data_IF_077350559036
#
_entry.id   IF_077350559036
#
_cell.length_a   1.000
_cell.length_b   1.000
_cell.length_c   1.000
_cell.angle_alpha   90.00
_cell.angle_beta   90.00
_cell.angle_gamma   90.00
#
_symmetry.space_group_name_H-M   'P 1'
#
loop_
_entity.id
_entity.type
_entity.pdbx_description
1 polymer ?
#
# COMPACT_ATOMS: atom_id res chain seq x y z
N UNK A 1 19.54 -99.79 22.11
CA UNK A 1 20.37 -100.50 21.05
C UNK A 1 21.39 -100.47 21.21
N UNK A 2 22.30 -100.83 21.51
CA UNK A 2 23.24 -101.86 20.10
C UNK A 2 23.68 -100.60 19.05
N UNK A 3 24.56 -100.71 18.45
CA UNK A 3 25.93 -101.05 18.65
C UNK A 3 27.13 -100.59 18.34
N UNK A 4 29.06 -100.51 18.43
CA UNK A 4 29.30 -101.29 19.04
C UNK A 4 30.81 -100.53 19.07
N UNK A 5 32.07 -101.18 19.22
CA UNK A 5 32.50 -102.25 19.53
C UNK A 5 34.09 -102.98 19.64
N UNK A 6 35.03 -103.52 19.91
CA UNK A 6 36.27 -103.87 20.19
C UNK A 6 37.05 -103.22 21.15
N UNK A 7 37.24 -104.06 21.74
CA UNK A 7 38.42 -105.41 22.51
C UNK A 7 40.06 -104.53 22.04
N UNK A 8 40.99 -104.84 23.17
CA UNK A 8 41.46 -106.04 23.35
C UNK A 8 42.16 -106.53 24.81
N UNK A 9 42.24 -107.32 25.52
CA UNK A 9 42.94 -107.38 26.77
C UNK A 9 44.37 -108.17 26.59
N UNK A 10 44.93 -108.46 27.55
CA UNK A 10 45.05 -108.87 29.19
C UNK A 10 46.32 -108.63 29.84
N UNK A 11 46.45 -108.32 30.99
CA UNK A 11 47.72 -108.52 31.76
C UNK A 11 47.45 -108.65 33.53
N UNK A 12 47.53 -109.52 34.17
CA UNK A 12 47.59 -109.49 35.65
C UNK A 12 48.90 -108.82 35.93
N UNK A 13 48.27 -107.91 37.25
CA UNK A 13 49.49 -107.99 38.48
C UNK A 13 48.64 -107.52 39.73
N UNK A 14 48.61 -109.02 40.57
CA UNK A 14 47.81 -108.90 42.01
C UNK A 14 49.08 -108.29 42.97
N UNK A 15 48.90 -107.35 43.86
CA UNK A 15 49.85 -106.56 44.65
C UNK A 15 48.98 -105.60 45.78
N UNK A 16 49.18 -106.08 47.12
CA UNK A 16 48.78 -105.74 48.55
C UNK A 16 49.40 -104.39 48.47
N UNK A 17 48.28 -103.26 48.95
CA UNK A 17 48.78 -102.16 49.35
C UNK A 17 47.27 -102.06 50.57
N UNK A 18 47.57 -101.57 51.72
CA UNK A 18 47.21 -101.40 52.39
C UNK A 18 45.80 -100.02 52.41
N UNK A 19 44.71 -100.54 52.89
CA UNK A 19 43.58 -99.20 52.57
C UNK A 19 44.06 -98.20 53.54
N UNK A 20 44.33 -96.90 53.72
CA UNK A 20 44.71 -95.77 54.64
C UNK A 20 43.16 -95.28 54.54
N UNK A 21 42.57 -94.97 55.78
CA UNK A 21 41.65 -94.67 56.65
C UNK A 21 41.42 -93.02 56.06
N UNK A 22 40.19 -93.23 54.64
CA UNK A 22 39.79 -92.05 54.29
C UNK A 22 39.35 -91.26 55.29
N UNK A 23 40.35 -89.91 56.00
CA UNK A 23 39.99 -89.08 56.20
C UNK A 23 39.52 -87.62 55.60
N UNK A 24 37.94 -87.78 55.35
CA UNK A 24 37.29 -86.51 54.91
C UNK A 24 38.01 -85.51 55.92
N UNK A 25 38.70 -84.50 55.38
CA UNK A 25 38.91 -83.24 55.67
C UNK A 25 37.07 -82.61 56.09
N UNK A 26 36.47 -82.17 56.65
CA UNK A 26 35.50 -82.02 57.14
C UNK A 26 35.28 -80.53 56.35
N UNK A 27 34.84 -80.41 55.07
CA UNK A 27 34.41 -79.52 54.21
C UNK A 27 33.69 -78.65 54.74
N UNK A 28 32.77 -79.03 55.04
CA UNK A 28 31.87 -77.74 56.15
C UNK A 28 32.93 -76.56 57.20
N UNK A 29 33.41 -77.81 58.04
CA UNK A 29 34.25 -76.84 59.15
C UNK A 29 35.39 -76.02 58.44
N UNK A 30 35.92 -76.21 57.58
CA UNK A 30 36.94 -75.72 56.61
C UNK A 30 36.20 -74.29 56.13
N UNK A 31 34.93 -74.36 55.36
CA UNK A 31 33.83 -73.28 54.98
C UNK A 31 33.56 -72.86 56.63
N UNK A 32 33.05 -72.91 57.29
CA UNK A 32 32.74 -72.29 58.81
C UNK A 32 33.94 -71.19 59.28
N UNK A 33 35.02 -71.93 58.96
CA UNK A 33 36.42 -71.24 59.32
C UNK A 33 37.06 -70.08 58.56
N UNK A 34 36.75 -70.67 57.57
CA UNK A 34 37.18 -69.28 56.40
C UNK A 34 35.51 -67.88 56.74
N UNK A 35 34.57 -68.39 56.81
CA UNK A 35 33.26 -67.99 57.20
C UNK A 35 33.70 -66.94 58.78
N UNK A 36 33.96 -67.33 59.68
CA UNK A 36 34.79 -66.74 61.36
C UNK A 36 35.48 -65.45 60.76
N UNK A 37 36.54 -66.19 59.82
CA UNK A 37 37.47 -64.60 59.34
C UNK A 37 36.85 -63.45 58.70
N UNK A 38 35.40 -63.66 58.07
CA UNK A 38 34.80 -63.25 57.25
C UNK A 38 34.32 -61.90 58.24
N UNK A 39 33.15 -63.05 59.26
CA UNK A 39 31.81 -62.24 60.23
C UNK A 39 33.39 -61.39 61.04
N UNK A 40 34.19 -61.45 61.37
CA UNK A 40 35.43 -60.68 62.20
C UNK A 40 35.27 -59.25 61.39
N UNK A 41 35.62 -59.41 60.50
CA UNK A 41 35.70 -57.66 59.49
C UNK A 41 34.46 -57.53 58.97
N UNK A 42 33.19 -58.13 59.38
CA UNK A 42 31.73 -57.24 59.36
C UNK A 42 31.66 -57.28 60.32
N UNK A 43 32.26 -57.86 61.61
CA UNK A 43 31.67 -56.73 62.62
C UNK A 43 32.52 -55.39 63.22
N UNK A 44 33.74 -55.56 62.48
CA UNK A 44 34.87 -54.31 62.48
C UNK A 44 35.03 -53.47 61.84
N UNK A 45 34.05 -53.39 60.60
CA UNK A 45 32.91 -52.75 60.05
C UNK A 45 32.12 -51.92 60.26
N UNK A 46 31.09 -52.71 61.01
CA UNK A 46 30.07 -52.28 61.15
C UNK A 46 30.70 -50.58 62.97
N UNK A 47 31.75 -51.08 63.33
CA UNK A 47 32.38 -50.12 64.44
C UNK A 47 33.29 -48.96 63.89
N UNK A 48 33.75 -49.52 62.33
CA UNK A 48 34.39 -48.07 61.84
C UNK A 48 33.29 -47.14 61.10
N UNK A 49 32.01 -47.75 61.00
CA UNK A 49 30.93 -47.04 59.90
C UNK A 49 30.94 -45.63 59.93
N UNK A 50 30.88 -44.87 61.20
CA UNK A 50 30.70 -43.83 61.77
C UNK A 50 31.72 -42.53 62.17
N UNK A 51 32.90 -43.59 61.75
CA UNK A 51 34.42 -42.57 62.46
C UNK A 51 34.83 -42.55 61.02
N UNK A 52 35.42 -43.82 60.09
CA UNK A 52 36.06 -44.02 59.60
C UNK A 52 35.41 -44.99 58.22
N UNK A 53 34.34 -44.76 57.13
CA UNK A 53 33.49 -44.87 56.07
C UNK A 53 34.33 -45.98 55.10
N UNK A 54 35.36 -45.09 55.15
CA UNK A 54 36.22 -45.66 53.65
C UNK A 54 37.13 -47.08 54.35
N UNK A 55 37.44 -46.76 55.82
CA UNK A 55 37.80 -48.15 56.68
C UNK A 55 36.62 -49.33 56.82
N UNK A 56 35.60 -48.65 56.79
CA UNK A 56 34.54 -49.50 56.99
C UNK A 56 33.83 -50.63 55.62
N UNK A 57 34.24 -49.53 54.89
CA UNK A 57 33.49 -50.14 53.30
C UNK A 57 34.99 -51.24 52.89
N UNK A 58 36.21 -51.08 53.15
CA UNK A 58 37.07 -51.85 53.09
C UNK A 58 36.74 -52.94 53.73
N UNK A 59 36.65 -53.09 54.80
CA UNK A 59 36.64 -54.15 55.75
C UNK A 59 35.08 -54.89 55.36
N UNK A 60 34.58 -54.43 54.90
CA UNK A 60 32.98 -55.05 54.42
C UNK A 60 33.49 -56.02 52.92
N UNK A 61 34.34 -55.05 52.31
CA UNK A 61 34.75 -56.05 50.53
C UNK A 61 35.76 -56.69 51.76
N UNK A 62 36.50 -56.88 52.47
CA UNK A 62 37.32 -58.61 53.02
C UNK A 62 36.01 -59.21 53.38
N UNK A 63 35.45 -58.52 54.27
CA UNK A 63 33.78 -59.93 54.69
C UNK A 63 33.10 -60.52 53.43
N UNK A 64 33.58 -59.65 52.49
CA UNK A 64 32.49 -60.61 51.01
C UNK A 64 32.84 -61.34 50.49
N UNK A 65 34.74 -61.34 50.40
CA UNK A 65 35.66 -62.03 49.99
C UNK A 65 35.92 -63.18 50.76
N UNK A 66 35.51 -63.44 51.54
CA UNK A 66 35.76 -64.59 52.69
C UNK A 66 34.36 -64.95 52.77
N UNK A 67 33.51 -64.53 52.63
CA UNK A 67 32.05 -64.60 52.36
C UNK A 67 31.63 -66.10 51.23
N UNK A 68 32.09 -65.36 49.69
CA UNK A 68 32.74 -66.24 48.86
C UNK A 68 33.59 -67.12 48.99
N UNK A 69 34.90 -67.55 49.20
CA UNK A 69 35.62 -68.02 49.63
C UNK A 69 35.02 -69.40 50.16
N UNK A 70 34.46 -69.28 51.39
CA UNK A 70 33.70 -69.72 52.23
C UNK A 70 32.52 -71.01 51.51
N UNK A 71 31.94 -70.06 50.86
CA UNK A 71 30.76 -70.73 49.82
C UNK A 71 31.55 -71.34 48.80
N UNK A 72 32.57 -70.95 48.53
CA UNK A 72 33.15 -72.10 47.38
C UNK A 72 33.91 -73.39 47.46
N UNK A 73 34.20 -73.44 49.27
CA UNK A 73 34.18 -74.96 49.95
C UNK A 73 32.93 -75.95 50.12
N UNK A 74 32.05 -74.89 50.80
CA UNK A 74 30.46 -75.49 51.07
C UNK A 74 29.39 -74.06 50.98
N UNK A 75 28.58 -74.37 49.95
CA UNK A 75 27.37 -73.67 50.39
C UNK A 75 26.60 -73.43 51.11
N UNK A 76 26.37 -74.68 51.37
CA UNK A 76 25.60 -74.81 52.73
C UNK A 76 25.62 -74.00 53.80
N UNK A 77 26.76 -73.01 54.23
CA UNK A 77 26.70 -72.04 55.09
C UNK A 77 25.85 -70.98 55.06
N UNK A 78 25.35 -70.37 54.28
CA UNK A 78 24.46 -69.75 53.59
C UNK A 78 23.19 -69.99 54.23
N UNK A 79 22.69 -71.13 54.44
CA UNK A 79 21.19 -71.56 55.05
C UNK A 79 21.33 -72.51 55.97
N UNK A 80 22.41 -72.49 56.97
CA UNK A 80 22.54 -73.37 58.11
C UNK A 80 22.52 -72.21 59.29
N UNK A 81 21.63 -73.14 60.31
CA UNK A 81 21.80 -72.39 61.55
C UNK A 81 22.86 -73.26 62.98
N UNK A 82 23.52 -73.24 62.33
CA UNK A 82 24.98 -73.61 63.47
C UNK A 82 25.85 -73.32 63.45
N UNK A 83 26.27 -73.00 64.79
CA UNK A 83 26.96 -71.81 65.21
C UNK A 83 26.73 -70.65 64.29
N UNK A 84 25.17 -70.08 65.04
CA UNK A 84 24.59 -68.90 64.72
C UNK A 84 24.33 -68.17 63.65
N UNK A 85 25.18 -68.96 62.44
CA UNK A 85 25.16 -68.35 61.19
C UNK A 85 24.65 -67.76 60.56
N UNK A 86 22.88 -68.38 60.42
CA UNK A 86 22.02 -67.28 59.73
C UNK A 86 21.43 -66.13 60.62
N UNK A 87 21.69 -65.75 61.95
CA UNK A 87 21.78 -64.83 62.62
C UNK A 87 22.72 -63.65 62.01
N UNK A 88 23.84 -63.81 61.97
CA UNK A 88 25.07 -63.37 62.02
C UNK A 88 25.33 -62.92 60.07
N UNK A 89 24.99 -63.92 59.41
CA UNK A 89 24.30 -63.01 58.22
C UNK A 89 23.90 -62.64 57.83
N UNK A 90 22.58 -62.40 58.75
CA UNK A 90 21.31 -61.21 58.80
C UNK A 90 22.20 -60.21 59.56
N UNK A 91 22.73 -60.44 60.35
CA UNK A 91 23.70 -59.36 61.23
C UNK A 91 24.44 -58.12 59.82
N UNK A 92 25.20 -59.21 59.27
CA UNK A 92 25.91 -58.57 58.47
C UNK A 92 25.05 -58.24 56.94
N UNK A 93 24.36 -58.52 56.22
CA UNK A 93 23.19 -57.86 55.78
C UNK A 93 22.78 -56.50 56.29
N UNK A 94 22.32 -56.07 57.71
CA UNK A 94 22.27 -55.08 57.93
C UNK A 94 23.58 -54.26 58.47
N UNK A 95 24.79 -54.70 58.82
CA UNK A 95 25.93 -53.97 57.83
C UNK A 95 26.18 -53.50 57.38
N UNK A 96 25.46 -54.04 56.13
CA UNK A 96 25.96 -53.58 54.43
C UNK A 96 24.98 -52.07 54.19
N UNK A 97 23.76 -52.34 54.87
CA UNK A 97 22.73 -51.45 54.70
C UNK A 97 23.21 -50.22 55.59
N UNK A 98 23.42 -50.07 56.70
CA UNK A 98 24.27 -49.06 57.50
C UNK A 98 25.06 -48.33 57.16
N UNK A 99 26.25 -49.45 56.73
CA UNK A 99 27.45 -48.85 55.68
C UNK A 99 26.85 -47.31 54.54
N UNK A 100 25.77 -48.41 53.34
CA UNK A 100 25.28 -47.77 52.24
C UNK A 100 25.10 -46.56 52.72
N UNK A 101 23.63 -46.73 53.81
CA UNK A 101 23.01 -45.00 54.62
C UNK A 101 24.08 -44.34 54.78
N UNK A 102 25.54 -44.45 55.82
CA UNK A 102 26.23 -44.05 56.26
C UNK A 102 26.71 -43.40 54.84
N UNK A 103 27.32 -43.45 53.88
CA UNK A 103 27.43 -43.17 52.91
C UNK A 103 26.73 -42.40 51.91
N UNK A 104 25.01 -42.62 51.80
CA UNK A 104 24.09 -42.25 51.13
C UNK A 104 23.76 -40.61 51.64
N UNK A 105 23.68 -40.63 53.61
CA UNK A 105 22.95 -39.34 54.44
C UNK A 105 23.45 -38.09 54.34
N UNK A 106 24.87 -37.74 54.28
CA UNK A 106 25.50 -36.56 53.64
C UNK A 106 25.46 -36.10 52.61
N UNK A 107 25.51 -36.99 51.78
CA UNK A 107 24.87 -36.74 50.03
C UNK A 107 23.10 -36.10 49.94
N UNK A 108 22.40 -37.21 50.41
CA UNK A 108 21.07 -36.41 50.57
C UNK A 108 20.90 -34.74 51.50
N UNK A 109 21.43 -34.87 52.31
CA UNK A 109 21.78 -33.26 53.20
C UNK A 109 22.54 -32.52 52.69
N UNK A 110 23.57 -32.68 51.99
CA UNK A 110 23.91 -31.81 51.41
C UNK A 110 22.61 -31.34 50.04
N UNK A 111 21.68 -32.02 49.69
CA UNK A 111 20.78 -31.64 48.75
C UNK A 111 19.54 -31.45 49.46
N UNK A 112 19.36 -31.27 50.87
CA UNK A 112 18.23 -30.66 51.77
C UNK A 112 18.59 -29.08 51.75
N UNK A 113 20.03 -28.29 51.87
CA UNK A 113 20.14 -26.88 51.55
C UNK A 113 20.15 -26.26 50.21
N UNK A 114 19.87 -27.13 49.05
CA UNK A 114 19.51 -26.50 47.81
C UNK A 114 17.66 -26.70 47.95
N UNK A 115 17.17 -27.70 48.26
CA UNK A 115 15.54 -27.54 48.67
C UNK A 115 15.10 -26.12 49.88
N UNK A 116 15.80 -26.12 51.18
CA UNK A 116 15.34 -24.67 51.35
C UNK A 116 16.12 -23.66 51.08
N UNK A 117 17.60 -23.62 50.08
CA UNK A 117 17.37 -22.55 49.07
C UNK A 117 15.90 -21.81 48.06
N UNK A 118 15.91 -23.08 47.04
CA UNK A 118 14.30 -22.95 46.43
C UNK A 118 13.40 -22.40 47.18
N UNK A 119 12.95 -23.54 48.54
CA UNK A 119 11.97 -23.00 49.17
C UNK A 119 11.49 -21.33 49.51
N UNK A 120 13.12 -20.77 50.13
CA UNK A 120 13.04 -19.35 49.85
C UNK A 120 13.35 -18.29 49.19
N UNK A 121 13.86 -18.74 47.47
CA UNK A 121 13.58 -18.13 46.36
C UNK A 121 11.69 -18.13 45.91
N UNK A 122 11.62 -19.12 46.27
CA UNK A 122 9.92 -19.14 45.66
C UNK A 122 9.09 -18.06 46.60
N UNK A 123 9.22 -18.60 48.33
CA UNK A 123 8.76 -16.97 49.27
C UNK A 123 8.82 -15.47 48.68
N UNK A 124 9.73 -15.36 48.03
CA UNK A 124 10.28 -14.09 47.43
C UNK A 124 10.23 -13.69 45.98
N UNK A 125 9.55 -14.72 45.13
CA UNK A 125 9.04 -14.40 43.75
C UNK A 125 9.77 -14.99 42.93
N UNK A 126 10.95 -15.57 43.03
CA UNK A 126 12.18 -15.76 42.40
C UNK A 126 11.77 -17.39 41.74
N UNK A 127 11.31 -17.20 41.25
CA UNK A 127 10.69 -18.62 40.47
C UNK A 127 12.10 -19.42 39.94
N UNK A 128 13.01 -18.40 38.67
CA UNK A 128 14.27 -18.74 38.17
C UNK A 128 15.38 -20.24 39.14
N UNK A 129 15.53 -19.09 40.08
CA UNK A 129 16.56 -19.34 41.30
C UNK A 129 15.98 -20.58 42.16
N UNK A 130 14.66 -20.87 41.87
CA UNK A 130 13.97 -22.09 42.72
C UNK A 130 14.37 -23.00 42.09
N UNK A 131 14.14 -23.42 40.53
CA UNK A 131 13.79 -23.56 39.85
C UNK A 131 15.53 -24.87 39.72
N UNK A 132 16.33 -23.64 39.81
CA UNK A 132 18.09 -23.96 39.49
C UNK A 132 18.25 -25.04 40.60
N UNK A 133 17.91 -24.35 41.99
CA UNK A 133 18.30 -24.77 43.36
C UNK A 133 17.51 -26.30 43.31
N UNK A 134 15.97 -26.52 43.01
CA UNK A 134 15.21 -27.47 42.75
C UNK A 134 15.71 -28.80 41.57
N UNK A 135 16.56 -28.25 41.08
CA UNK A 135 17.01 -29.17 40.20
C UNK A 135 18.54 -29.76 40.62
N UNK A 136 18.95 -28.87 41.48
CA UNK A 136 20.06 -29.47 42.70
C UNK A 136 19.55 -30.50 43.48
N UNK A 137 18.86 -30.24 43.97
CA UNK A 137 18.30 -30.74 45.13
C UNK A 137 17.92 -32.57 44.55
N UNK A 138 16.94 -32.38 43.53
CA UNK A 138 16.96 -33.91 42.51
C UNK A 138 17.93 -34.73 41.86
N UNK A 139 18.90 -34.03 42.00
CA UNK A 139 20.28 -34.90 41.73
C UNK A 139 20.96 -35.16 42.76
N UNK A 140 20.73 -34.45 43.76
CA UNK A 140 21.68 -34.85 45.33
C UNK A 140 20.64 -36.40 46.25
N UNK A 141 19.09 -35.74 46.07
CA UNK A 141 18.37 -36.96 46.11
C UNK A 141 18.36 -38.30 45.46
N UNK A 142 18.43 -38.20 43.79
CA UNK A 142 18.46 -39.72 43.21
C UNK A 142 19.81 -40.41 43.58
N UNK A 143 21.28 -39.05 43.13
CA UNK A 143 22.60 -39.75 43.77
C UNK A 143 22.67 -40.39 45.28
N UNK A 144 22.08 -39.99 46.16
CA UNK A 144 21.72 -40.81 47.32
C UNK A 144 21.23 -41.96 47.07
N UNK A 145 19.42 -42.25 46.59
CA UNK A 145 18.95 -43.40 46.70
C UNK A 145 19.94 -44.29 45.78
N UNK A 146 20.74 -43.94 44.85
CA UNK A 146 21.31 -45.03 43.75
C UNK A 146 22.40 -45.71 44.86
N UNK A 147 22.47 -45.41 45.94
CA UNK A 147 23.74 -46.00 47.13
C UNK A 147 22.73 -46.61 48.03
N UNK A 148 21.75 -46.14 48.24
CA UNK A 148 20.50 -46.62 48.98
C UNK A 148 19.44 -46.28 49.01
N UNK A 149 18.00 -47.08 48.65
CA UNK A 149 16.51 -46.72 48.90
C UNK A 149 16.21 -46.28 50.45
N UNK A 150 16.61 -47.54 50.94
CA UNK A 150 16.61 -47.46 52.56
C UNK A 150 17.11 -46.29 53.20
N UNK A 151 17.45 -44.90 53.05
CA UNK A 151 17.26 -44.08 53.51
C UNK A 151 16.29 -43.83 53.92
N UNK A 152 15.13 -43.90 52.94
CA UNK A 152 13.79 -43.65 53.29
C UNK A 152 13.22 -43.87 54.28
N UNK A 153 13.90 -45.24 55.44
CA UNK A 153 13.19 -45.90 56.66
C UNK A 153 13.90 -44.78 57.77
N UNK A 154 14.75 -43.84 57.20
CA UNK A 154 15.28 -42.90 58.34
C UNK A 154 13.95 -41.75 58.64
N UNK A 155 13.03 -42.01 59.46
CA UNK A 155 11.89 -41.20 59.46
C UNK A 155 12.12 -39.32 58.92
N UNK A 156 13.99 -38.63 59.86
CA UNK A 156 14.04 -37.87 59.83
C UNK A 156 14.45 -37.35 58.39
N UNK A 157 15.48 -37.96 57.53
CA UNK A 157 15.72 -37.97 56.13
C UNK A 157 14.21 -37.70 55.23
N UNK A 158 13.48 -39.14 55.27
CA UNK A 158 12.12 -38.92 54.45
C UNK A 158 11.25 -38.36 54.99
N UNK A 159 11.01 -37.49 56.11
CA UNK A 159 10.48 -36.32 56.58
C UNK A 159 10.64 -35.23 55.73
N UNK A 160 12.34 -34.86 55.30
CA UNK A 160 12.54 -33.48 54.56
C UNK A 160 12.67 -34.27 53.42
N UNK A 161 12.47 -34.88 52.61
CA UNK A 161 12.56 -35.97 51.41
C UNK A 161 10.49 -35.15 51.30
N UNK A 162 10.17 -35.54 51.47
CA UNK A 162 8.29 -35.17 51.76
C UNK A 162 8.06 -33.72 51.62
N UNK A 163 9.05 -33.03 52.52
CA UNK A 163 8.66 -31.28 52.42
C UNK A 163 9.28 -30.89 51.62
N UNK A 164 10.54 -31.44 51.04
CA UNK A 164 11.04 -30.92 49.41
C UNK A 164 10.29 -31.52 48.43
N UNK A 165 9.21 -32.13 48.40
CA UNK A 165 7.99 -32.37 47.25
C UNK A 165 7.04 -31.56 46.91
N UNK A 166 6.76 -30.73 48.40
CA UNK A 166 5.80 -29.69 48.70
C UNK A 166 6.08 -28.23 47.98
N UNK A 167 7.60 -28.57 47.95
CA UNK A 167 8.07 -27.09 47.51
C UNK A 167 8.49 -27.21 46.07
N UNK A 168 8.86 -28.98 45.51
CA UNK A 168 8.79 -28.98 43.88
C UNK A 168 6.85 -28.80 43.34
N UNK A 169 6.01 -29.06 44.32
CA UNK A 169 4.57 -28.83 43.58
C UNK A 169 4.38 -27.65 43.57
N UNK A 170 5.04 -26.61 44.58
CA UNK A 170 4.72 -25.26 44.12
C UNK A 170 5.37 -25.05 43.60
N UNK A 171 6.48 -25.10 42.89
CA UNK A 171 7.41 -24.76 42.06
C UNK A 171 6.95 -24.83 40.69
N UNK A 172 6.43 -26.12 40.94
CA UNK A 172 5.67 -26.43 39.32
C UNK A 172 4.22 -25.58 38.93
N UNK A 173 3.45 -25.10 40.47
CA UNK A 173 2.22 -23.97 40.34
C UNK A 173 3.21 -22.72 39.44
N UNK A 174 4.03 -21.99 40.51
CA UNK A 174 4.56 -20.65 40.16
C UNK A 174 5.29 -21.07 38.87
N UNK A 175 6.05 -22.04 38.16
CA UNK A 175 6.85 -22.05 36.75
C UNK A 175 5.02 -21.88 35.73
N UNK A 176 4.16 -22.64 36.15
CA UNK A 176 2.86 -22.53 35.08
C UNK A 176 2.23 -21.48 35.11
N UNK A 177 2.18 -20.37 35.55
CA UNK A 177 1.96 -18.86 36.34
C UNK A 177 3.53 -17.61 35.69
N UNK A 178 4.56 -18.21 35.91
CA UNK A 178 5.83 -17.67 34.97
C UNK A 178 5.46 -17.79 33.82
N UNK A 179 5.90 -19.21 33.32
CA UNK A 179 5.12 -19.64 31.80
C UNK A 179 4.09 -18.64 31.22
N UNK A 180 2.43 -18.65 31.51
CA UNK A 180 1.72 -18.11 30.89
C UNK A 180 1.81 -16.21 31.17
N UNK A 181 2.88 -15.65 31.79
CA UNK A 181 2.99 -14.70 32.06
C UNK A 181 4.29 -13.91 30.65
N UNK A 182 5.35 -15.02 30.44
CA UNK A 182 6.28 -15.38 29.69
C UNK A 182 5.70 -15.20 27.92
N UNK A 183 4.73 -16.32 27.90
CA UNK A 183 3.61 -16.75 26.68
C UNK A 183 3.13 -15.07 26.51
N UNK A 184 2.63 -14.52 27.12
CA UNK A 184 2.33 -12.97 27.01
C UNK A 184 3.23 -11.77 26.91
N UNK A 185 3.84 -12.19 27.40
CA UNK A 185 5.22 -10.77 27.16
C UNK A 185 5.62 -11.10 25.78
N UNK A 186 6.37 -11.93 25.81
CA UNK A 186 6.51 -12.94 23.86
C UNK A 186 5.56 -12.35 23.07
N UNK A 187 4.57 -12.42 23.09
CA UNK A 187 3.17 -12.24 22.55
C UNK A 187 3.00 -10.87 21.90
N UNK A 188 3.20 -9.54 23.16
CA UNK A 188 3.48 -8.30 22.74
C UNK A 188 5.11 -7.68 22.14
N UNK A 189 6.15 -8.51 22.94
CA UNK A 189 7.43 -8.48 21.86
C UNK A 189 6.75 -8.77 20.64
N UNK A 190 6.73 -9.68 20.12
CA UNK A 190 6.36 -10.31 18.62
C UNK A 190 5.74 -9.62 17.98
N UNK A 191 4.30 -9.10 18.09
CA UNK A 191 3.69 -7.83 18.18
C UNK A 191 4.39 -6.59 17.67
N UNK A 192 5.06 -6.12 18.49
CA UNK A 192 6.33 -4.84 18.66
C UNK A 192 6.84 -5.47 17.63
N UNK A 193 7.42 -6.39 17.27
CA UNK A 193 8.92 -6.70 15.96
C UNK A 193 8.12 -6.52 14.53
N UNK A 194 6.80 -6.41 14.32
CA UNK A 194 5.42 -6.51 13.29
C UNK A 194 5.78 -4.86 13.68
N UNK A 195 5.51 -4.27 14.34
CA UNK A 195 4.99 -2.76 13.81
C UNK A 195 6.63 -2.44 13.58
N UNK A 196 7.65 -2.40 14.14
CA UNK A 196 9.30 -1.94 13.64
C UNK A 196 9.27 -2.15 12.68
N UNK A 197 8.90 -3.80 11.84
CA UNK A 197 9.30 -4.31 10.48
C UNK A 197 8.48 -3.06 9.51
N UNK A 198 6.79 -2.83 9.92
CA UNK A 198 6.25 -2.12 8.96
C UNK A 198 6.66 -0.83 8.93
N UNK A 199 6.99 -0.38 10.05
CA UNK A 199 7.40 0.89 10.01
C UNK A 199 8.51 1.40 9.41
N UNK A 200 10.10 0.31 9.55
CA UNK A 200 10.61 0.50 8.62
C UNK A 200 10.80 0.39 7.36
N UNK A 201 10.04 -0.34 6.71
CA UNK A 201 9.89 -1.02 5.70
C UNK A 201 8.69 0.41 4.74
N UNK A 202 8.04 1.08 5.42
CA UNK A 202 7.47 2.55 5.13
C UNK A 202 8.66 3.57 5.45
N UNK A 203 9.52 3.60 6.39
CA UNK A 203 10.58 4.55 6.50
C UNK A 203 11.46 4.19 5.44
N UNK A 204 12.34 3.48 5.16
CA UNK A 204 12.81 3.27 3.69
C UNK A 204 12.37 3.39 2.54
N UNK A 205 10.98 3.25 2.11
CA UNK A 205 9.80 3.28 0.63
C UNK A 205 9.99 5.12 1.30
N UNK A 206 9.91 6.02 1.66
CA UNK A 206 9.52 7.15 1.58
C UNK A 206 10.93 7.87 2.02
N UNK A 207 12.07 7.68 2.35
CA UNK A 207 13.23 8.42 2.51
C UNK A 207 13.89 8.30 1.55
N UNK A 208 13.78 7.00 0.33
CA UNK A 208 14.36 6.65 -0.62
C UNK A 208 14.84 8.40 -1.63
N UNK A 209 15.95 8.15 -2.25
CA UNK A 209 16.34 9.33 -3.19
C UNK A 209 15.40 8.39 -4.51
N UNK A 210 15.07 7.59 -4.40
CA UNK A 210 13.78 7.08 -5.99
C UNK A 210 12.41 6.89 -5.36
N UNK A 211 12.03 7.64 -4.17
CA UNK A 211 10.38 8.19 -4.23
C UNK A 211 9.78 8.68 -5.09
N UNK A 212 8.61 8.12 -5.22
CA UNK A 212 7.82 9.11 -6.11
C UNK A 212 6.51 9.01 -5.18
N UNK A 213 5.76 10.34 -5.38
CA UNK A 213 4.26 10.41 -4.59
C UNK A 213 3.24 9.90 -5.32
N UNK A 214 3.09 9.45 -5.86
CA UNK A 214 2.38 7.93 -6.39
C UNK A 214 1.94 6.68 -5.15
N UNK A 215 3.23 6.66 -4.62
CA UNK A 215 3.48 5.78 -3.73
C UNK A 215 3.37 6.05 -1.85
N UNK A 216 2.66 7.25 -1.88
CA UNK A 216 2.60 7.67 -1.18
C UNK A 216 1.61 7.08 -0.29
N UNK A 217 0.88 6.68 -0.78
CA UNK A 217 -0.37 6.03 -0.56
C UNK A 217 -0.27 4.89 0.00
N UNK A 218 0.76 4.00 -0.91
CA UNK A 218 1.64 2.61 0.11
C UNK A 218 1.96 2.88 1.16
N UNK A 219 2.91 4.07 1.61
CA UNK A 219 3.37 4.74 2.68
C UNK A 219 2.00 4.87 3.76
N UNK A 220 1.03 5.25 3.39
CA UNK A 220 0.06 5.19 3.91
C UNK A 220 -0.26 4.08 4.80
N UNK A 221 -0.39 3.16 4.11
CA UNK A 221 -1.17 1.79 4.43
C UNK A 221 0.06 0.88 5.03
N UNK A 222 0.83 0.68 5.04
CA UNK A 222 2.25 0.29 5.44
C UNK A 222 2.09 0.96 6.90
N UNK A 223 2.09 2.19 7.42
CA UNK A 223 1.64 2.90 8.58
C UNK A 223 0.67 2.50 9.28
N UNK A 224 -0.85 2.18 8.55
CA UNK A 224 -1.89 1.57 8.67
C UNK A 224 -2.41 0.34 9.60
N UNK A 225 -0.98 -0.82 8.77
CA UNK A 225 -0.84 -1.96 8.95
C UNK A 225 0.24 -1.73 10.50
N UNK A 226 1.34 -1.12 10.75
CA UNK A 226 1.72 -0.83 11.29
C UNK A 226 0.85 -0.30 13.16
N UNK A 227 0.36 0.55 12.73
CA UNK A 227 -0.72 1.12 13.52
C UNK A 227 -1.66 -0.67 14.50
N UNK A 228 -2.50 -1.03 13.14
CA UNK A 228 -3.44 -2.24 13.63
C UNK A 228 -2.72 -3.36 14.15
N UNK A 229 -1.45 -3.46 14.18
CA UNK A 229 -0.12 -4.67 14.95
C UNK A 229 -0.02 -4.20 16.17
N UNK A 230 0.52 -2.45 15.98
CA UNK A 230 0.62 -1.76 17.46
C UNK A 230 -0.78 -2.05 18.30
N UNK A 231 -1.90 -1.93 17.91
CA UNK A 231 -3.11 -1.83 18.67
C UNK A 231 -3.68 -3.11 19.45
N UNK A 232 -3.16 -4.22 18.54
CA UNK A 232 -3.30 -5.72 18.78
C UNK A 232 -2.22 -6.24 19.63
N UNK A 233 -1.06 -5.52 19.30
CA UNK A 233 -0.12 -6.21 20.91
C UNK A 233 -0.20 -5.82 22.28
N UNK A 234 -0.69 -4.56 22.49
CA UNK A 234 -1.35 -3.81 23.81
C UNK A 234 -2.18 -4.19 23.93
N UNK A 235 -3.29 -5.17 23.58
CA UNK A 235 -4.31 -5.37 23.89
C UNK A 235 -3.89 -6.65 25.23
N UNK A 236 -2.46 -7.16 24.73
CA UNK A 236 -2.11 -7.64 25.93
C UNK A 236 -1.54 -6.69 27.20
N UNK A 237 -2.66 -6.62 28.03
CA UNK A 237 -2.46 -5.64 28.99
C UNK A 237 -1.44 -5.59 29.99
N UNK A 238 -1.81 -7.26 30.62
CA UNK A 238 -0.89 -7.70 31.59
C UNK A 238 0.84 -7.85 30.68
N UNK A 239 1.21 -7.71 30.16
CA UNK A 239 2.51 -7.39 29.31
C UNK A 239 2.95 -5.82 30.17
N UNK A 240 2.08 -5.11 29.85
CA UNK A 240 2.51 -3.57 29.83
C UNK A 240 2.43 -3.30 31.16
N UNK A 241 1.44 -3.79 32.18
CA UNK A 241 1.59 -4.27 33.76
C UNK A 241 2.88 -4.53 34.11
N UNK A 242 3.15 -5.71 33.81
CA UNK A 242 4.75 -6.11 34.12
C UNK A 242 5.56 -5.28 33.90
N UNK A 243 5.76 -4.94 32.15
CA UNK A 243 6.83 -3.65 32.04
C UNK A 243 6.88 -2.76 33.27
N UNK A 244 6.26 -2.46 33.33
CA UNK A 244 5.74 -1.22 34.45
C UNK A 244 6.22 -1.28 35.88
N UNK A 245 5.96 -2.78 36.46
CA UNK A 245 5.87 -3.08 37.70
C UNK A 245 7.74 -3.64 37.73
N UNK A 246 7.84 -4.54 36.87
CA UNK A 246 8.93 -5.10 36.89
C UNK A 246 10.04 -4.59 35.55
N UNK A 247 10.42 -3.46 35.08
CA UNK A 247 11.23 -3.25 34.50
C UNK A 247 12.64 -4.03 34.02
N UNK A 248 13.25 -4.55 35.31
CA UNK A 248 14.71 -5.37 35.19
C UNK A 248 14.43 -6.51 34.43
N UNK A 249 13.12 -7.33 34.28
CA UNK A 249 13.07 -8.55 33.54
C UNK A 249 13.97 -8.21 31.93
N UNK A 250 14.06 -9.90 31.10
CA UNK A 250 14.63 -9.48 30.36
C UNK A 250 13.24 -9.13 28.96
N UNK A 251 12.24 -9.69 29.25
CA UNK A 251 11.31 -9.29 28.53
C UNK A 251 10.90 -8.12 28.05
N UNK A 252 10.85 -7.15 29.51
CA UNK A 252 10.42 -6.36 29.67
C UNK A 252 11.58 -5.12 29.21
N UNK A 253 12.73 -5.40 29.28
CA UNK A 253 13.48 -4.86 28.47
C UNK A 253 13.45 -4.68 27.01
N UNK A 254 13.70 -6.32 26.68
CA UNK A 254 13.03 -6.06 24.96
C UNK A 254 12.13 -5.38 24.79
N UNK A 255 10.84 -5.44 25.18
CA UNK A 255 9.21 -5.43 25.07
C UNK A 255 9.39 -3.21 25.02
N UNK A 256 10.75 -3.23 26.08
CA UNK A 256 10.34 -1.52 26.27
C UNK A 256 11.19 -0.83 25.02
N UNK A 257 12.40 -1.64 24.46
CA UNK A 257 13.44 -1.27 23.77
C UNK A 257 12.47 -1.44 22.01
N UNK A 258 11.97 -2.18 22.03
CA UNK A 258 10.70 -2.47 20.56
C UNK A 258 9.72 -1.41 20.72
N UNK A 259 8.72 -0.87 21.86
CA UNK A 259 8.32 0.18 22.17
C UNK A 259 8.95 1.73 21.53
N UNK A 260 9.77 1.92 22.48
CA UNK A 260 10.53 3.03 22.08
C UNK A 260 11.17 3.04 20.34
N UNK A 261 11.95 2.18 20.03
CA UNK A 261 12.14 1.87 18.65
C UNK A 261 11.12 2.44 17.91
N UNK A 262 9.54 2.02 18.13
CA UNK A 262 8.64 1.56 17.06
C UNK A 262 8.22 3.56 17.30
N UNK A 263 7.37 4.40 18.37
CA UNK A 263 7.60 5.23 18.50
C UNK A 263 8.90 6.17 17.93
N UNK A 264 9.83 6.24 17.64
CA UNK A 264 11.13 6.72 16.87
C UNK A 264 10.84 6.58 15.33
N UNK A 265 10.57 5.62 15.17
CA UNK A 265 10.11 5.23 13.77
C UNK A 265 9.04 5.90 12.93
N UNK A 266 7.57 5.77 13.92
CA UNK A 266 6.04 6.23 13.71
C UNK A 266 6.68 8.07 13.51
N UNK A 267 7.99 8.24 14.72
CA UNK A 267 7.67 9.93 14.72
C UNK A 267 8.67 10.55 13.11
N UNK A 268 9.57 9.70 12.46
CA UNK A 268 10.39 10.02 11.36
C UNK A 268 9.37 9.94 10.30
N UNK A 269 8.80 8.79 10.27
CA UNK A 269 8.24 8.63 9.59
C UNK A 269 6.65 9.27 9.07
N UNK A 270 6.48 9.70 9.97
CA UNK A 270 4.93 10.76 9.98
C UNK A 270 5.44 12.12 9.26
N UNK A 271 6.75 12.34 9.68
CA UNK A 271 7.44 13.60 9.31
C UNK A 271 7.64 13.92 7.47
N UNK A 272 8.09 12.47 7.37
CA UNK A 272 8.32 12.23 5.72
C UNK A 272 6.70 12.49 5.09
N UNK A 273 5.70 11.50 5.41
CA UNK A 273 4.25 11.22 5.31
C UNK A 273 3.92 12.72 5.01
N UNK A 274 4.01 13.65 5.99
CA UNK A 274 3.66 15.05 6.59
C UNK A 274 4.19 15.55 5.17
N UNK A 275 5.64 15.87 4.83
CA UNK A 275 6.33 16.56 3.86
C UNK A 275 5.56 16.12 2.77
N UNK A 276 5.62 14.49 2.48
CA UNK A 276 4.87 14.23 0.73
C UNK A 276 3.88 14.59 0.56
N UNK A 277 2.96 14.71 1.38
CA UNK A 277 1.52 15.32 1.23
C UNK A 277 1.30 16.37 1.00
N UNK A 278 1.73 17.52 1.78
CA UNK A 278 2.31 18.78 1.65
C UNK A 278 3.10 19.04 0.00
N UNK A 279 3.56 18.27 -0.64
CA UNK A 279 4.13 18.21 -1.64
C UNK A 279 3.02 18.15 -2.84
N UNK A 280 2.63 16.75 -2.95
CA UNK A 280 1.08 16.41 -3.47
C UNK A 280 0.91 17.07 -3.27
N UNK A 281 0.03 17.79 -2.85
CA UNK A 281 -0.75 18.73 -2.50
C UNK A 281 -0.51 20.53 -3.31
N UNK A 282 0.52 20.69 -3.09
CA UNK A 282 1.06 22.12 -4.04
C UNK A 282 0.95 21.43 -5.35
N UNK A 283 1.73 20.67 -5.90
CA UNK A 283 1.87 20.14 -6.81
C UNK A 283 0.27 19.85 -7.79
N UNK A 284 -0.89 19.37 -7.07
CA UNK A 284 -2.04 18.86 -7.44
C UNK A 284 -2.86 20.45 -7.82
N UNK A 285 -2.68 21.33 -6.82
CA UNK A 285 -2.67 23.19 -7.10
C UNK A 285 -2.24 23.59 -8.22
N UNK A 286 -0.67 23.46 -8.34
CA UNK A 286 -0.21 23.61 -9.70
C UNK A 286 -1.10 23.68 -11.21
N UNK A 287 -0.93 21.73 -10.63
CA UNK A 287 -1.97 21.63 -11.81
C UNK A 287 -3.25 21.93 -12.42
N UNK A 288 -4.32 21.96 -11.23
CA UNK A 288 -5.36 22.71 -10.90
C UNK A 288 -5.56 23.88 -11.54
N UNK A 289 -4.24 24.98 -11.23
CA UNK A 289 -4.36 26.15 -11.33
C UNK A 289 -4.04 26.45 -13.25
N UNK A 290 -3.54 25.39 -13.51
CA UNK A 290 -3.18 25.26 -15.19
C UNK A 290 -4.40 24.52 -15.77
N UNK A 291 -5.31 23.90 -15.32
CA UNK A 291 -6.47 23.37 -16.06
C UNK A 291 -7.39 24.43 -15.83
N UNK A 292 -7.62 25.23 -14.80
CA UNK A 292 -8.50 26.77 -14.93
C UNK A 292 -8.31 27.10 -15.99
N UNK A 293 -6.64 28.13 -16.09
CA UNK A 293 -6.49 28.27 -17.51
C UNK A 293 -6.29 27.93 -18.82
N UNK A 294 -6.52 26.31 -18.52
CA UNK A 294 -6.23 25.64 -19.71
C UNK A 294 -8.13 25.65 -20.23
N UNK A 295 -8.91 25.48 -18.83
CA UNK A 295 -10.52 25.76 -19.51
C UNK A 295 -11.05 26.93 -20.22
N UNK A 296 -10.71 27.94 -19.18
CA UNK A 296 -10.60 29.87 -20.26
C UNK A 296 -10.39 29.83 -21.82
N UNK A 297 -9.55 28.71 -21.84
CA UNK A 297 -8.60 28.57 -23.07
C UNK A 297 -9.72 27.92 -24.02
N UNK A 298 -9.62 26.75 -23.82
CA UNK A 298 -11.41 25.89 -24.12
C UNK A 298 -12.76 27.00 -24.52
N UNK A 299 -12.65 27.74 -23.34
CA UNK A 299 -14.20 28.56 -23.59
C UNK A 299 -13.86 29.72 -24.74
N UNK A 300 -12.72 30.28 -24.49
CA UNK A 300 -12.49 31.45 -25.48
C UNK A 300 -12.30 31.26 -26.94
N UNK A 301 -11.69 29.18 -27.21
CA UNK A 301 -11.70 28.70 -28.65
C UNK A 301 -13.20 28.56 -29.34
N UNK A 302 -14.02 28.20 -27.97
CA UNK A 302 -15.46 27.84 -28.58
C UNK A 302 -16.27 29.01 -28.93
N UNK A 303 -15.95 29.86 -27.90
CA UNK A 303 -16.73 31.32 -28.69
C UNK A 303 -16.16 31.98 -30.12
N UNK A 304 -14.69 31.98 -30.38
CA UNK A 304 -14.55 32.43 -31.60
C UNK A 304 -15.01 31.14 -32.59
N UNK A 305 -14.79 29.86 -31.90
CA UNK A 305 -15.69 28.88 -33.30
C UNK A 305 -17.29 29.20 -33.73
N UNK A 306 -17.71 29.10 -32.70
CA UNK A 306 -18.74 29.94 -32.51
C UNK A 306 -19.86 30.99 -33.60
N UNK A 307 -18.67 31.93 -33.30
CA UNK A 307 -18.51 33.19 -34.53
C UNK A 307 -18.22 32.54 -35.53
N UNK A 308 -16.97 31.80 -35.76
CA UNK A 308 -16.66 31.69 -36.80
C UNK A 308 -17.37 30.36 -37.81
N UNK A 309 -18.77 30.59 -37.40
CA UNK A 309 -19.80 29.51 -38.29
C UNK A 309 -20.29 30.49 -39.53
N UNK A 310 -20.31 31.60 -39.22
CA UNK A 310 -20.83 32.78 -40.54
C UNK A 310 -20.98 34.16 -40.35
N UNK A 311 -19.85 34.97 -40.64
CA UNK A 311 -20.04 36.08 -40.05
C UNK A 311 -21.00 37.11 -40.66
N UNK A 312 -21.37 37.89 -40.01
CA UNK A 312 -22.72 38.87 -40.58
C UNK A 312 -22.11 40.43 -40.47
N UNK A 313 -21.32 40.77 -39.89
CA UNK A 313 -20.98 42.07 -39.49
C UNK A 313 -19.09 41.97 -39.54
N UNK A 314 -18.21 42.79 -40.08
CA UNK A 314 -16.86 43.08 -39.54
C UNK A 314 -16.58 42.60 -38.30
N UNK A 315 -17.43 43.40 -37.45
CA UNK A 315 -17.07 43.26 -35.81
C UNK A 315 -17.38 41.46 -35.38
N UNK A 316 -17.79 41.15 -36.00
CA UNK A 316 -17.96 39.39 -35.63
C UNK A 316 -16.73 38.77 -36.30
N UNK A 317 -15.84 39.06 -37.20
CA UNK A 317 -14.56 38.88 -37.63
C UNK A 317 -13.02 39.33 -36.43
N UNK A 318 -13.34 40.73 -36.01
CA UNK A 318 -12.88 41.22 -35.34
C UNK A 318 -13.07 40.32 -33.53
N UNK A 319 -14.17 40.23 -33.36
CA UNK A 319 -14.76 39.70 -31.95
C UNK A 319 -14.03 37.64 -32.50
N UNK A 320 -14.04 37.11 -33.12
CA UNK A 320 -13.62 35.88 -33.22
C UNK A 320 -12.24 35.91 -33.30
N UNK A 321 -11.76 36.46 -33.95
CA UNK A 321 -9.82 36.97 -34.06
C UNK A 321 -9.23 37.35 -32.55
N UNK A 322 -10.13 38.15 -32.16
CA UNK A 322 -9.36 38.57 -30.57
C UNK A 322 -10.10 37.10 -29.50
N UNK A 323 -10.83 36.54 -29.64
CA UNK A 323 -11.45 35.31 -28.68
C UNK A 323 -10.58 34.23 -29.00
N UNK A 324 -10.13 33.95 -30.54
CA UNK A 324 -9.15 32.95 -30.69
C UNK A 324 -7.40 33.17 -29.86
N UNK A 325 -7.21 34.55 -30.18
CA UNK A 325 -6.24 35.22 -29.80
C UNK A 325 -5.77 34.97 -28.35
N UNK A 326 -6.89 35.25 -27.62
CA UNK A 326 -7.00 35.11 -26.25
C UNK A 326 -6.63 33.94 -25.73
N UNK A 327 -7.60 32.45 -26.40
CA UNK A 327 -7.08 30.94 -26.25
C UNK A 327 -5.94 30.66 -26.35
N UNK A 328 -5.39 31.34 -27.32
CA UNK A 328 -4.09 31.52 -28.27
C UNK A 328 -2.94 31.30 -26.72
N UNK A 329 -3.37 32.69 -26.12
CA UNK A 329 -2.18 33.54 -25.11
C UNK A 329 -2.27 32.63 -23.54
N UNK A 330 -3.47 32.15 -23.20
CA UNK A 330 -4.15 31.78 -21.98
C UNK A 330 -2.89 29.67 -22.55
N UNK A 331 -3.19 28.83 -23.85
CA UNK A 331 -2.55 28.17 -23.75
C UNK A 331 -1.04 28.33 -23.57
N UNK A 332 -0.38 29.08 -24.12
CA UNK A 332 0.72 29.66 -24.39
C UNK A 332 1.23 29.96 -22.94
N UNK A 333 1.07 30.14 -22.13
CA UNK A 333 0.65 30.50 -20.67
C UNK A 333 1.25 29.63 -19.61
N UNK A 334 0.09 28.47 -20.00
CA UNK A 334 0.48 26.98 -19.61
C UNK A 334 1.33 26.43 -20.11
N UNK A 335 2.10 26.14 -21.43
CA UNK A 335 2.38 25.75 -22.16
C UNK A 335 3.95 26.44 -21.59
N UNK A 336 4.08 27.30 -21.66
CA UNK A 336 5.66 28.16 -21.21
C UNK A 336 5.87 27.72 -19.46
N UNK A 337 5.04 27.07 -18.57
CA UNK A 337 5.19 26.20 -17.44
C UNK A 337 5.73 25.27 -17.51
N UNK A 338 7.22 25.04 -17.47
CA UNK A 338 8.02 23.95 -17.75
C UNK A 338 8.35 22.97 -16.51
N UNK A 339 7.85 23.97 -15.30
CA UNK A 339 7.69 23.18 -13.90
C UNK A 339 6.34 22.21 -14.38
N UNK A 340 5.47 22.71 -14.43
CA UNK A 340 3.86 22.06 -14.62
C UNK A 340 3.90 21.07 -15.76
N UNK A 341 4.36 21.33 -16.88
CA UNK A 341 4.44 20.48 -17.69
C UNK A 341 5.23 19.29 -17.57
N UNK A 342 6.57 19.18 -16.97
CA UNK A 342 7.59 18.16 -16.06
C UNK A 342 6.49 17.87 -14.85
N UNK A 343 5.85 18.37 -14.25
CA UNK A 343 4.62 17.55 -13.01
C UNK A 343 3.82 16.53 -13.47
N UNK A 344 3.34 17.00 -14.77
CA UNK A 344 2.25 16.35 -15.59
C UNK A 344 2.75 15.00 -16.28
N UNK A 345 3.93 15.23 -16.52
CA UNK A 345 4.94 14.30 -17.29
C UNK A 345 5.42 13.21 -16.50
N UNK A 346 5.45 13.76 -15.04
CA UNK A 346 6.41 13.25 -14.51
C UNK A 346 4.93 12.12 -13.82
N UNK A 347 3.73 12.68 -13.37
CA UNK A 347 2.64 12.20 -12.82
C UNK A 347 1.40 11.46 -13.59
N UNK A 348 1.26 11.10 -14.09
CA UNK A 348 0.05 11.20 -15.26
C UNK A 348 -1.03 9.77 -15.12
N UNK A 349 -0.53 9.27 -14.13
CA UNK A 349 -1.57 8.59 -12.69
C UNK A 349 -2.85 9.11 -12.39
N UNK A 350 -2.27 11.03 -12.36
CA UNK A 350 -3.10 11.47 -11.43
C UNK A 350 -4.43 12.29 -12.22
N UNK A 351 -5.53 11.88 -11.81
CA UNK A 351 -6.74 12.26 -11.93
C UNK A 351 -6.49 14.28 -12.68
N UNK A 352 -5.67 15.04 -11.79
CA UNK A 352 -5.28 16.05 -12.08
C UNK A 352 -4.55 16.30 -13.70
N UNK A 353 -3.87 15.62 -13.48
CA UNK A 353 -2.81 15.30 -15.03
C UNK A 353 -3.53 14.89 -16.24
N UNK A 354 -4.20 13.81 -15.91
CA UNK A 354 -5.18 13.14 -17.21
C UNK A 354 -6.00 14.06 -17.26
N UNK A 355 -6.81 14.92 -16.51
CA UNK A 355 -7.97 15.91 -16.44
C UNK A 355 -7.12 17.54 -17.76
N UNK A 356 -6.12 17.45 -17.34
CA UNK A 356 -5.00 18.71 -18.05
C UNK A 356 -4.84 18.12 -19.18
N UNK A 357 -4.17 16.75 -19.70
CA UNK A 357 -4.02 16.42 -20.55
C UNK A 357 -5.35 16.57 -21.77
N UNK A 358 -5.90 15.90 -21.21
CA UNK A 358 -7.42 16.11 -22.30
C UNK A 358 -7.79 16.91 -22.97
N UNK A 359 -7.80 18.15 -21.25
CA UNK A 359 -8.08 19.00 -22.24
C UNK A 359 -7.51 20.48 -22.70
N UNK A 360 -5.76 20.09 -22.80
CA UNK A 360 -4.95 20.37 -23.26
C UNK A 360 -5.51 19.85 -24.98
N UNK A 361 -5.35 18.53 -25.27
CA UNK A 361 -5.51 17.89 -26.76
C UNK A 361 -6.86 18.47 -27.02
N UNK A 362 -7.47 18.65 -25.81
CA UNK A 362 -9.34 19.74 -26.36
C UNK A 362 -9.02 20.90 -27.02
N UNK A 363 -8.08 22.23 -26.33
CA UNK A 363 -7.70 23.08 -26.69
C UNK A 363 -6.83 23.34 -28.06
N UNK A 364 -5.84 22.36 -28.29
CA UNK A 364 -5.06 22.09 -29.85
C UNK A 364 -6.49 21.30 -30.73
N UNK A 365 -6.96 20.60 -30.56
CA UNK A 365 -8.10 20.10 -31.48
C UNK A 365 -9.08 21.52 -31.75
N UNK A 366 -9.63 22.27 -30.95
CA UNK A 366 -10.65 23.63 -31.11
C UNK A 366 -9.42 24.38 -31.82
N UNK A 367 -8.31 24.84 -30.97
CA UNK A 367 -7.34 26.04 -31.60
C UNK A 367 -7.37 25.64 -33.79
N UNK A 368 -7.25 24.37 -33.57
CA UNK A 368 -6.96 24.18 -35.29
C UNK A 368 -8.16 24.27 -35.95
N UNK A 369 -8.96 23.72 -35.99
CA UNK A 369 -10.45 23.64 -36.17
C UNK A 369 -10.68 25.28 -36.77
N UNK A 370 -10.50 26.13 -35.49
CA UNK A 370 -11.41 27.46 -35.37
C UNK A 370 -10.43 28.45 -36.26
N UNK A 371 -8.88 28.08 -36.40
CA UNK A 371 -8.10 28.86 -37.39
C UNK A 371 -8.33 28.58 -38.71
N UNK A 372 -9.16 27.28 -38.79
CA UNK A 372 -9.19 27.28 -40.43
C UNK A 372 -10.39 27.93 -40.73
N UNK A 373 -11.78 27.75 -40.22
CA UNK A 373 -12.91 28.57 -40.06
C UNK A 373 -13.23 29.94 -39.95
N UNK A 374 -11.98 30.93 -39.07
CA UNK A 374 -12.33 31.60 -39.22
C UNK A 374 -11.41 32.65 -40.68
N UNK A 375 -10.38 31.22 -41.06
CA UNK A 375 -9.89 32.11 -42.50
C UNK A 375 -10.62 31.76 -43.92
N UNK A 376 -11.25 30.80 -43.92
CA UNK A 376 -11.80 30.30 -44.70
C UNK A 376 -13.74 31.18 -44.78
N UNK A 377 -14.73 31.50 -43.67
CA UNK A 377 -15.58 32.32 -43.28
C UNK A 377 -14.90 33.77 -43.71
N UNK A 378 -13.65 34.07 -43.08
CA UNK A 378 -13.11 35.47 -43.70
C UNK A 378 -13.26 36.03 -45.26
N UNK A 379 -12.51 34.89 -45.85
CA UNK A 379 -12.73 34.60 -47.22
C UNK A 379 -13.70 35.10 -47.76
N UNK A 380 -15.31 34.35 -47.32
CA UNK A 380 -16.38 34.32 -47.97
C UNK A 380 -16.83 35.80 -47.52
N UNK A 381 -16.91 35.93 -46.35
CA UNK A 381 -17.61 37.61 -46.04
C UNK A 381 -17.13 38.67 -47.01
N UNK A 382 -15.46 38.71 -47.28
CA UNK A 382 -14.55 39.73 -47.93
C UNK A 382 -15.30 39.82 -49.94
N UNK A 383 -15.80 38.52 -50.21
CA UNK A 383 -16.15 37.78 -51.42
C UNK A 383 -17.60 38.72 -51.84
N UNK A 384 -18.15 38.30 -50.64
CA UNK A 384 -19.67 38.53 -50.78
C UNK A 384 -19.79 40.37 -50.34
N UNK A 385 -18.77 41.03 -49.77
CA UNK A 385 -18.62 42.49 -49.67
C UNK A 385 -18.32 43.47 -50.50
N UNK A 386 -17.38 42.77 -51.48
CA UNK A 386 -17.11 42.96 -52.70
C UNK A 386 -17.79 42.96 -53.98
N UNK A 387 -18.63 41.78 -53.83
CA UNK A 387 -19.75 41.56 -54.71
C UNK A 387 -20.75 42.70 -54.35
N UNK A 388 -21.43 42.96 -53.51
CA UNK A 388 -22.21 43.84 -52.83
C UNK A 388 -21.90 45.49 -52.92
N UNK A 389 -20.38 45.56 -52.85
CA UNK A 389 -20.06 46.77 -53.47
C UNK A 389 -20.15 46.65 -54.82
N UNK A 390 -20.09 46.00 -55.54
CA UNK A 390 -19.67 46.05 -56.99
C UNK A 390 -21.34 46.04 -57.79
N UNK A 391 -21.90 45.24 -57.57
CA UNK A 391 -23.56 44.86 -57.94
C UNK A 391 -24.43 46.78 -57.76
N UNK A 392 -23.66 47.03 -56.32
CA UNK A 392 -24.35 48.49 -55.82
C UNK A 392 -23.07 49.53 -56.70
N UNK A 393 -22.26 49.52 -57.12
CA UNK A 393 -21.82 50.09 -58.09
C UNK A 393 -22.47 50.18 -59.53
N UNK A 394 -23.03 48.82 -59.89
CA UNK A 394 -23.54 49.00 -61.01
C UNK A 394 -24.74 49.59 -61.03
N UNK A 395 -25.50 49.28 -60.05
CA UNK A 395 -26.87 50.15 -59.88
C UNK A 395 -26.67 51.29 -59.78
N UNK A 396 -25.23 51.76 -59.19
CA UNK A 396 -25.67 53.46 -58.78
C UNK A 396 -24.86 53.98 -60.41
N UNK A 397 -24.50 53.29 -61.56
CA UNK A 397 -24.07 53.65 -62.57
C UNK A 397 -25.69 53.77 -63.47
N UNK A 398 -26.44 52.33 -63.42
CA UNK A 398 -27.70 52.11 -64.35
C UNK A 398 -28.72 53.85 -63.71
N UNK A 399 -28.11 53.65 -62.43
CA UNK A 399 -29.59 54.89 -62.07
C UNK A 399 -28.97 56.55 -62.39
N UNK A 400 -27.58 56.55 -62.31
CA UNK A 400 -26.98 57.63 -63.60
C UNK A 400 -27.36 57.83 -64.99
N UNK A 401 -27.33 56.74 -65.13
CA UNK A 401 -27.49 56.45 -67.15
C UNK A 401 -28.83 56.80 -66.99
N UNK A 402 -29.82 56.70 -66.35
CA UNK A 402 -31.25 56.51 -66.49
C UNK A 402 -31.51 58.36 -65.98
N UNK A 403 -30.96 58.86 -64.97
CA UNK A 403 -31.15 60.36 -64.72
C UNK A 403 -30.57 61.02 -65.74
N UNK A 404 -29.25 60.55 -66.60
CA UNK A 404 -29.10 61.29 -67.53
C UNK A 404 -29.75 60.88 -69.14
N UNK A 405 -30.57 59.74 -69.53
CA UNK A 405 -31.65 59.86 -70.02
C UNK A 405 -32.97 60.62 -70.07
N UNK A 406 -33.27 60.93 -68.59
CA UNK A 406 -34.27 61.82 -68.21
C UNK A 406 -34.26 62.81 -68.53
N UNK A 407 -32.61 63.51 -68.47
CA UNK A 407 -32.46 64.90 -68.88
C UNK A 407 -32.18 65.54 -69.89
N UNK A 408 -32.27 64.32 -70.70
CA UNK A 408 -32.01 64.46 -72.35
C UNK A 408 -33.07 64.28 -72.86
N UNK A 409 -34.06 63.65 -72.51
CA UNK A 409 -35.31 64.16 -72.75
C UNK A 409 -35.86 64.74 -72.25
N UNK A 410 -35.79 65.49 -71.35
CA UNK A 410 -36.79 67.02 -70.70
C UNK A 410 -35.69 68.03 -71.56
N UNK A 411 -34.90 68.06 -72.09
CA UNK A 411 -33.69 69.10 -72.89
C UNK A 411 -34.49 69.31 -74.22
N UNK A 412 -35.21 67.88 -74.62
CA UNK A 412 -35.90 67.77 -75.88
C UNK A 412 -37.23 68.30 -76.06
N UNK A 413 -38.04 68.38 -75.01
CA UNK A 413 -39.34 68.59 -74.48
C UNK A 413 -39.22 70.21 -74.26
N UNK A 414 -37.94 70.67 -73.59
CA UNK A 414 -37.76 72.42 -73.34
C UNK A 414 -37.67 72.55 -74.94
N UNK A 415 -36.36 71.86 -75.60
CA UNK A 415 -36.44 72.65 -77.11
C UNK A 415 -37.58 72.79 -77.50
N UNK A 416 -38.58 71.49 -78.18
CA UNK A 416 -39.94 71.60 -78.52
C UNK A 416 -41.01 72.22 -78.45
N UNK A 417 -40.50 73.17 -76.76
CA UNK A 417 -41.52 73.81 -76.26
C UNK A 417 -40.98 75.44 -76.60
N UNK A 418 -39.54 75.73 -76.66
CA UNK A 418 -39.40 76.94 -77.24
C UNK A 418 -39.76 76.91 -78.74
N UNK A 419 -39.76 75.96 -79.33
CA UNK A 419 -40.22 76.06 -80.81
C UNK A 419 -41.40 76.26 -80.99
N UNK A 420 -42.27 76.01 -80.61
CA UNK A 420 -44.06 76.35 -79.97
C UNK A 420 -43.97 77.62 -79.12
N UNK A 421 -43.47 78.05 -78.39
CA UNK A 421 -43.77 79.24 -77.87
C UNK A 421 -42.90 80.75 -79.06
N UNK A 422 -42.10 80.14 -79.51
CA UNK A 422 -41.57 81.17 -81.05
C UNK A 422 -42.47 81.19 -81.88
N UNK A 423 -43.09 80.37 -81.89
CA UNK A 423 -44.52 80.01 -83.25
C UNK A 423 -45.71 80.47 -82.94
N UNK A 424 -45.89 80.63 -81.56
CA UNK A 424 -46.88 81.85 -81.02
C UNK A 424 -46.71 83.22 -81.02
N UNK A 425 -45.28 83.56 -80.64
CA UNK A 425 -44.84 84.66 -80.46
C UNK A 425 -44.62 85.48 -82.01
N UNK A 426 -44.67 84.61 -83.17
CA UNK A 426 -44.94 84.73 -84.66
C UNK A 426 -46.44 85.47 -84.73
N UNK A 427 -47.34 84.58 -83.95
CA UNK A 427 -48.62 84.89 -84.74
C UNK A 427 -49.43 86.10 -83.84
N UNK A 428 -48.91 86.31 -82.98
CA UNK A 428 -49.22 87.47 -82.05
C UNK A 428 -48.24 88.46 -82.95
N UNK A 429 -47.02 88.37 -83.46
CA UNK A 429 -46.74 89.56 -84.08
C UNK A 429 -47.23 89.91 -85.37
N UNK A 430 -48.29 89.06 -86.35
CA UNK A 430 -48.64 89.13 -87.35
C UNK A 430 -50.09 89.49 -87.11
N UNK A 431 -51.26 88.86 -85.66
CA UNK A 431 -51.66 90.08 -85.31
C UNK A 431 -51.77 91.43 -84.95
N UNK A 432 -50.63 91.87 -83.87
CA UNK A 432 -49.92 92.87 -84.38
C UNK A 432 -49.99 94.20 -85.06
N UNK A 433 -49.51 93.50 -86.41
CA UNK A 433 -49.44 94.68 -87.14
C UNK A 433 -51.23 94.38 -88.39
N UNK A 434 -51.89 93.46 -88.18
CA UNK A 434 -53.20 94.02 -88.81
C UNK A 434 -53.96 95.23 -87.77
N UNK A 435 -53.63 94.65 -86.41
CA UNK A 435 -54.20 95.69 -85.94
C UNK A 435 -53.73 97.05 -85.43
N UNK A 436 -52.68 97.61 -86.70
CA UNK A 436 -51.86 98.39 -86.19
C UNK A 436 -52.05 99.08 -87.70
N UNK A 437 -52.67 98.50 -88.94
CA UNK A 437 -52.28 98.98 -90.19
C UNK A 437 -53.71 99.55 -90.26
N UNK A 438 -55.25 98.79 -90.09
CA UNK A 438 -56.15 99.34 -89.38
C UNK A 438 -56.61 100.53 -88.66
N UNK A 439 -55.66 101.01 -88.36
CA UNK A 439 -56.11 102.18 -87.28
C UNK A 439 -55.19 103.56 -87.66
N UNK A 440 -54.58 103.36 -89.24
CA UNK A 440 -54.10 104.93 -89.76
C UNK A 440 -54.76 105.48 -90.79
N UNK A 441 -56.02 104.94 -90.89
CA UNK A 441 -56.50 105.05 -92.02
C UNK A 441 -58.23 105.83 -92.11
N UNK A 442 -58.64 106.88 -91.23
CA UNK A 442 -59.66 107.68 -91.28
C UNK A 442 -59.83 108.82 -89.76
N UNK A 443 -59.38 109.81 -90.72
CA UNK A 443 -59.68 111.22 -90.67
C UNK A 443 -59.27 111.61 -92.20
N UNK A 444 -60.69 112.89 -92.74
CA UNK A 444 -60.16 113.45 -93.94
C UNK A 444 -58.49 113.91 -94.23
N UNK A 445 -58.99 114.78 -95.64
CA UNK A 445 -59.50 114.68 -96.96
C UNK A 445 -58.73 114.40 -97.95
N UNK A 446 -58.99 114.30 -99.05
CA UNK A 446 -60.72 114.18 -99.78
C UNK A 446 -60.44 113.88 -100.91
N UNK A 447 -61.22 113.34 -102.03
CA UNK A 447 -61.66 113.66 -103.60
C UNK A 447 -61.26 113.98 -104.96
N UNK A 448 -61.28 113.46 -106.24
CA UNK A 448 -62.11 112.43 -106.73
C UNK A 448 -61.79 111.37 -107.30
N UNK A 449 -62.86 110.83 -107.62
CA UNK A 449 -63.45 109.95 -108.76
C UNK A 449 -61.84 108.94 -109.28
N UNK A 450 -62.47 107.93 -110.55
CA UNK A 450 -63.93 107.42 -111.09
C UNK A 450 -63.71 106.19 -111.69
N UNK A 451 -64.81 105.78 -112.05
CA UNK A 451 -64.62 104.16 -113.08
C UNK A 451 -64.80 103.15 -112.07
N UNK A 452 -65.88 102.06 -112.10
CA UNK A 452 -66.46 100.89 -113.37
C UNK A 452 -64.97 99.85 -113.90
N UNK A 453 -65.34 98.83 -114.01
CA UNK A 453 -66.54 97.70 -114.50
C UNK A 453 -66.65 96.57 -113.71
N UNK A 454 -67.48 96.15 -113.88
CA UNK A 454 -67.82 94.44 -113.12
C UNK A 454 -67.01 92.75 -113.82
N UNK A 455 -67.76 91.64 -113.66
CA UNK A 455 -67.64 90.23 -113.87
C UNK A 455 -66.47 89.24 -113.47
N UNK A 456 -67.05 88.03 -112.25
CA UNK A 456 -66.99 86.81 -112.93
C UNK A 456 -65.85 85.71 -113.40
N UNK A 457 -65.28 84.82 -113.20
CA UNK A 457 -65.69 83.44 -113.61
C UNK A 457 -65.33 82.54 -112.35
N UNK A 458 -65.84 81.15 -112.99
CA UNK A 458 -65.92 79.65 -112.27
C UNK A 458 -64.72 79.10 -111.93
N UNK A 459 -64.94 78.46 -111.02
CA UNK A 459 -63.93 77.36 -110.03
C UNK A 459 -63.68 76.72 -111.10
N UNK A 460 -62.68 75.69 -110.46
CA UNK A 460 -62.21 73.84 -111.22
C UNK A 460 -62.57 72.82 -109.99
N UNK A 461 -62.36 71.56 -110.49
CA UNK A 461 -62.38 70.35 -109.77
C UNK A 461 -61.10 70.44 -110.19
N UNK A 462 -59.95 69.11 -109.22
CA UNK A 462 -59.34 68.22 -109.45
C UNK A 462 -58.66 67.29 -108.91
N UNK A 463 -59.35 66.14 -109.15
CA UNK A 463 -59.26 64.52 -107.87
C UNK A 463 -58.12 64.19 -108.10
N UNK A 464 -57.49 62.92 -107.86
CA UNK A 464 -56.70 62.19 -108.19
C UNK A 464 -56.53 61.25 -107.19
N UNK A 465 -57.25 59.96 -106.91
CA UNK A 465 -56.79 58.72 -105.88
C UNK A 465 -55.91 57.86 -106.35
N UNK A 466 -55.22 57.11 -105.77
CA UNK A 466 -55.10 55.66 -106.04
C UNK A 466 -54.71 55.18 -104.28
N UNK A 467 -54.98 54.32 -104.06
CA UNK A 467 -55.38 53.01 -103.43
C UNK A 467 -53.85 52.56 -102.16
N UNK A 468 -54.20 51.63 -101.12
CA UNK A 468 -55.16 50.78 -100.21
C UNK A 468 -55.38 50.80 -99.38
N UNK A 469 -55.87 50.77 -98.60
CA UNK A 469 -56.17 49.98 -97.30
C UNK A 469 -55.33 50.17 -96.15
N UNK A 470 -56.04 49.71 -94.65
CA UNK A 470 -57.30 48.66 -94.40
C UNK A 470 -58.43 49.04 -92.94
N UNK A 471 -59.57 48.75 -92.55
CA UNK A 471 -60.42 49.33 -92.21
C UNK A 471 -60.65 48.58 -90.93
N UNK A 472 -61.16 48.51 -89.56
CA UNK A 472 -61.34 47.55 -88.70
C UNK A 472 -60.49 46.68 -87.94
N UNK A 473 -60.05 46.61 -86.41
CA UNK A 473 -60.97 45.86 -85.65
C UNK A 473 -61.15 46.27 -84.04
N UNK A 474 -62.23 46.28 -83.95
CA UNK A 474 -62.79 46.28 -82.39
C UNK A 474 -63.19 45.37 -81.51
N UNK A 475 -63.16 45.57 -80.27
CA UNK A 475 -63.66 44.85 -79.15
C UNK A 475 -62.73 43.25 -78.93
N UNK A 476 -62.51 43.35 -77.55
CA UNK A 476 -62.33 42.49 -76.70
C UNK A 476 -61.04 40.95 -77.18
#
# INVERSE_FOLDING_TARGET
MKVGFKNISPALMTCLVLIPGIAAADTFDDAVNEYIKGYKECTEANTLRTTNLQGAKRKFDIYLKQLNRAKSIDPSILNTTQRDMDSNLRYCERVEINIKRAEATPILEKGFTYCDTAKESLKNGDVPTAQTNMTEYKRYRDDAMIITDSIMEVFALASKVRACSRVEEKLAESMKEENALVEKMNAAIQGYQVVNTQCEQAKTTISSPKFSLDKLDDVNDMMNEAAKAKKSARQNTEAFAVLTEQPNRPQSQELQKLVDSAAQCEGQTSEYIRTATKNKRALEKDINDGIASLSAAQDACENARKLSGRFVAEADITKAEADYNQSAALKRKVTGDAKLIATVQQYPSWSSSQKFSKLMNSTESCQKTTSASIKQQKAVFTSQQQKVKQDAARQAQLEQERQRLAEEKARKEAEEAKLLAEKKKAEELARKKADEEARKAAALTDVPDDVEVDDDEFGDFGDSNNDSNDWTKLVK
#
